data_IF_012761896776
#
_entry.id   IF_012761896776
#
_cell.length_a   1.000
_cell.length_b   1.000
_cell.length_c   1.000
_cell.angle_alpha   90.00
_cell.angle_beta   90.00
_cell.angle_gamma   90.00
#
_symmetry.space_group_name_H-M   'P 1'
#
loop_
_entity.id
_entity.type
_entity.pdbx_description
1 polymer ?
#
# COMPACT_ATOMS: atom_id res chain seq x y z
N UNK A 1 -34.85 -4.16 3.98
CA UNK A 1 -34.42 -3.33 5.33
C UNK A 1 -33.10 -4.44 5.64
N UNK A 2 -31.95 -4.58 5.07
CA UNK A 2 -31.17 -4.94 5.03
C UNK A 2 -30.21 -3.99 6.09
N UNK A 3 -30.26 -4.66 7.72
CA UNK A 3 -29.07 -4.20 8.51
C UNK A 3 -28.05 -4.46 8.29
N UNK A 4 -27.32 -3.50 8.01
CA UNK A 4 -25.80 -3.37 7.90
C UNK A 4 -25.42 -4.05 9.62
N UNK A 5 -25.39 -5.01 9.54
CA UNK A 5 -23.81 -5.41 10.40
C UNK A 5 -22.74 -4.57 10.45
N UNK A 6 -22.66 -3.19 11.43
CA UNK A 6 -21.19 -3.07 11.08
C UNK A 6 -20.86 -3.93 12.02
N UNK A 7 -19.90 -4.26 11.29
CA UNK A 7 -18.95 -5.64 11.81
C UNK A 7 -18.28 -4.67 12.96
N UNK A 8 -18.31 -4.23 14.40
CA UNK A 8 -17.69 -3.62 15.60
C UNK A 8 -15.99 -4.46 16.16
N UNK A 9 -16.03 -5.17 14.95
CA UNK A 9 -14.21 -5.64 15.21
C UNK A 9 -13.31 -5.04 14.21
N UNK A 10 -13.62 -4.28 12.84
CA UNK A 10 -13.11 -3.93 11.49
C UNK A 10 -12.31 -2.72 12.66
N UNK A 11 -10.58 -2.83 12.08
CA UNK A 11 -9.95 -2.06 12.63
C UNK A 11 -9.07 -1.54 11.53
N UNK A 12 -8.58 -0.14 11.77
CA UNK A 12 -7.05 0.55 10.44
C UNK A 12 -6.11 -0.54 10.98
N UNK A 13 -5.47 -0.82 9.54
CA UNK A 13 -4.32 -1.48 9.61
C UNK A 13 -3.51 -0.55 8.51
N UNK A 14 -1.97 -0.22 8.91
CA UNK A 14 -0.89 0.37 8.14
C UNK A 14 -0.39 -0.76 7.06
N UNK A 15 -0.57 -0.91 5.92
CA UNK A 15 -0.01 -1.80 5.39
C UNK A 15 1.15 -1.27 3.93
N UNK A 16 2.21 -2.10 4.01
CA UNK A 16 3.07 -2.08 3.20
C UNK A 16 3.76 -2.92 2.01
N UNK A 17 2.77 -2.60 0.68
CA UNK A 17 2.65 -3.98 -0.32
C UNK A 17 3.86 -3.60 -0.90
N UNK A 18 5.12 -4.77 -1.16
CA UNK A 18 6.40 -5.04 -1.68
C UNK A 18 6.40 -5.39 -2.99
N UNK A 19 6.47 -5.10 -4.14
CA UNK A 19 6.48 -5.65 -5.68
C UNK A 19 7.38 -5.35 -6.18
N UNK A 20 7.80 -6.69 -7.10
CA UNK A 20 9.37 -7.01 -7.63
C UNK A 20 9.41 -7.78 -8.52
N UNK A 21 10.16 -7.73 -10.11
CA UNK A 21 10.28 -8.28 -11.15
C UNK A 21 11.11 -7.41 -11.89
N UNK A 22 10.65 -7.49 -13.43
CA UNK A 22 11.22 -7.09 -14.54
C UNK A 22 11.62 -5.37 -14.51
N UNK A 23 12.72 -4.92 -14.47
CA UNK A 23 13.38 -3.37 -15.26
C UNK A 23 12.13 -3.00 -16.03
N UNK A 24 11.67 -1.75 -15.53
CA UNK A 24 10.78 -0.77 -16.44
C UNK A 24 11.34 0.28 -16.35
N UNK A 25 11.00 1.81 -17.54
CA UNK A 25 11.08 2.67 -17.00
C UNK A 25 10.31 3.55 -15.44
N UNK A 26 11.59 4.14 -15.46
CA UNK A 26 10.73 5.23 -14.28
C UNK A 26 9.84 6.24 -14.42
N UNK A 27 9.30 6.75 -15.54
CA UNK A 27 8.60 7.08 -15.88
C UNK A 27 7.40 6.32 -16.21
N UNK A 28 7.36 5.21 -16.66
CA UNK A 28 6.44 4.34 -16.60
C UNK A 28 5.83 4.01 -15.48
N UNK A 29 6.51 3.55 -15.05
CA UNK A 29 6.28 2.99 -12.90
C UNK A 29 5.20 3.88 -12.02
N UNK A 30 5.88 5.29 -12.00
CA UNK A 30 5.52 6.40 -12.12
C UNK A 30 4.02 6.63 -12.62
N UNK A 31 3.84 6.77 -13.17
CA UNK A 31 2.69 7.12 -14.07
C UNK A 31 1.64 6.44 -13.05
N UNK A 32 2.49 4.28 -13.75
CA UNK A 32 1.18 3.78 -13.72
C UNK A 32 0.58 3.66 -11.53
N UNK A 33 1.48 4.09 -10.48
CA UNK A 33 1.20 4.03 -9.50
C UNK A 33 0.81 5.43 -9.22
N UNK A 34 0.75 6.01 -9.75
CA UNK A 34 -0.45 7.52 -9.86
C UNK A 34 -1.71 7.49 -10.19
N UNK A 35 -1.58 6.65 -11.22
CA UNK A 35 -3.48 5.67 -12.05
C UNK A 35 -3.28 5.56 -10.78
N UNK A 36 -2.95 4.10 -9.75
CA UNK A 36 -3.13 3.16 -9.23
C UNK A 36 -3.42 4.43 -7.69
N UNK A 37 -3.40 5.14 -7.48
CA UNK A 37 -3.49 6.21 -6.21
C UNK A 37 -4.68 6.92 -7.08
N UNK A 38 -5.03 7.24 -8.06
CA UNK A 38 -6.48 8.06 -8.34
C UNK A 38 -7.55 6.85 -8.41
N UNK A 39 -7.21 5.77 -8.93
CA UNK A 39 -8.56 4.43 -8.41
C UNK A 39 -8.19 4.36 -7.24
N UNK A 40 -7.38 4.44 -5.99
CA UNK A 40 -7.83 3.79 -4.59
C UNK A 40 -7.10 5.47 -3.74
N UNK A 41 -8.32 5.94 -3.43
CA UNK A 41 -7.62 7.32 -3.10
C UNK A 41 -7.67 6.86 -1.33
N UNK A 42 -6.99 6.12 -0.63
CA UNK A 42 -6.84 5.69 0.78
C UNK A 42 -5.55 5.19 0.01
N UNK A 43 -4.83 5.51 -0.98
CA UNK A 43 -3.30 5.20 -1.19
C UNK A 43 -2.53 6.37 -0.13
N UNK A 44 -1.69 6.03 0.70
CA UNK A 44 -1.24 7.45 1.37
C UNK A 44 0.70 7.19 0.65
N UNK A 45 1.19 6.65 -0.19
CA UNK A 45 2.39 6.94 -0.67
C UNK A 45 3.14 6.02 -1.06
N UNK A 46 3.52 6.05 -2.36
CA UNK A 46 4.90 4.92 -3.01
C UNK A 46 6.17 5.15 -3.03
N UNK A 47 6.90 4.55 -2.93
CA UNK A 47 8.02 4.34 -3.61
C UNK A 47 8.85 3.38 -4.49
N UNK A 48 9.62 4.01 -5.47
CA UNK A 48 9.57 2.91 -6.44
C UNK A 48 11.15 3.29 -6.97
N UNK A 49 11.28 2.33 -7.90
CA UNK A 49 12.81 1.83 -8.37
C UNK A 49 12.53 1.38 -9.62
N UNK A 50 13.22 1.42 -10.91
CA UNK A 50 12.99 0.72 -11.92
C UNK A 50 12.70 -1.32 -12.03
N UNK A 51 12.63 -1.94 -11.06
CA UNK A 51 12.34 -2.82 -10.71
C UNK A 51 11.57 -3.42 -9.52
N UNK A 52 11.00 -2.32 -9.14
CA UNK A 52 10.51 -2.18 -6.91
C UNK A 52 9.58 -1.09 -7.12
N UNK A 53 8.68 -1.44 -6.34
CA UNK A 53 8.02 -0.67 -5.52
C UNK A 53 7.39 -0.94 -3.91
N UNK A 54 7.24 -0.12 -3.37
CA UNK A 54 6.55 0.02 -2.23
C UNK A 54 5.77 0.95 -2.23
N UNK A 55 4.14 0.26 -1.91
CA UNK A 55 2.85 0.77 -2.02
C UNK A 55 2.79 1.07 -0.46
N UNK A 56 2.09 2.27 0.35
CA UNK A 56 1.64 2.33 1.49
C UNK A 56 0.68 2.73 1.55
N UNK A 57 -0.47 2.14 2.20
CA UNK A 57 -2.11 2.82 2.84
C UNK A 57 -2.72 2.48 3.77
N UNK A 58 -3.67 2.87 4.21
CA UNK A 58 -4.70 2.19 5.60
C UNK A 58 -5.78 1.78 4.93
N UNK A 59 -5.79 0.48 5.91
CA UNK A 59 -7.03 -0.34 5.41
C UNK A 59 -8.12 -1.02 6.22
N UNK A 60 -9.53 -1.06 6.48
CA UNK A 60 -10.22 -2.21 7.34
C UNK A 60 -10.10 -3.17 7.11
N UNK A 61 -9.42 -4.06 8.38
CA UNK A 61 -9.76 -5.02 8.31
C UNK A 61 -10.00 -5.92 9.77
N UNK A 62 -10.44 -6.97 10.07
CA UNK A 62 -10.82 -8.03 11.36
C UNK A 62 -9.67 -8.21 12.18
N UNK A 63 -8.50 -8.24 11.43
CA UNK A 63 -7.42 -8.39 11.69
C UNK A 63 -5.94 -8.62 10.60
N UNK A 64 -4.76 -9.26 11.20
CA UNK A 64 -4.09 -8.71 10.70
C UNK A 64 -3.74 -9.86 9.03
N UNK A 65 -4.19 -10.98 9.04
CA UNK A 65 -4.24 -12.01 8.09
C UNK A 65 -5.50 -11.51 7.04
N UNK A 66 -6.60 -11.01 7.32
CA UNK A 66 -7.02 -10.40 6.44
C UNK A 66 -7.01 -9.42 5.85
N UNK A 67 -6.24 -8.20 6.34
CA UNK A 67 -5.53 -7.13 5.80
C UNK A 67 -4.36 -7.83 4.87
N UNK A 68 -3.39 -9.13 4.91
CA UNK A 68 -3.10 -9.30 4.18
C UNK A 68 -3.20 -9.88 2.94
N UNK A 69 -4.50 -10.33 3.53
CA UNK A 69 -5.05 -11.35 1.98
C UNK A 69 -6.13 -10.23 1.33
N UNK A 70 -6.91 -8.76 1.48
CA UNK A 70 -7.15 -7.87 0.99
C UNK A 70 -5.89 -7.24 0.38
N UNK A 71 -4.76 -6.93 0.64
CA UNK A 71 -3.77 -6.63 0.26
C UNK A 71 -2.96 -7.20 -1.36
N UNK A 72 -3.02 -8.46 -0.93
CA UNK A 72 -3.17 -9.66 -1.74
C UNK A 72 -3.93 -9.29 -3.15
N UNK A 73 -5.28 -9.38 -2.76
CA UNK A 73 -5.92 -8.92 -3.62
C UNK A 73 -6.67 -7.62 -4.59
N UNK A 74 -6.21 -7.12 -3.92
CA UNK A 74 -5.94 -5.12 -4.25
C UNK A 74 -5.11 -5.33 -5.07
N UNK A 75 -3.60 -5.69 -5.11
CA UNK A 75 -2.97 -6.18 -5.92
C UNK A 75 -3.26 -6.50 -7.35
N UNK A 76 -3.77 -7.95 -7.10
CA UNK A 76 -4.10 -8.83 -8.52
C UNK A 76 -5.25 -8.12 -9.31
N UNK A 77 -6.18 -7.07 -8.34
CA UNK A 77 -7.47 -6.87 -9.60
C UNK A 77 -7.01 -5.40 -9.91
N UNK A 78 -5.55 -4.45 -9.28
CA UNK A 78 -5.66 -3.15 -9.47
C UNK A 78 -4.14 -2.97 -10.97
N UNK A 79 -3.68 -4.26 -10.57
CA UNK A 79 -2.31 -4.24 -11.32
C UNK A 79 -2.82 -3.53 -12.91
N UNK A 80 -3.64 -4.42 -13.27
CA UNK A 80 -3.71 -4.36 -15.11
C UNK A 80 -4.22 -2.81 -15.45
N UNK A 81 -5.39 -2.78 -14.02
CA UNK A 81 -5.99 -1.15 -14.73
C UNK A 81 -5.18 0.00 -14.29
N UNK A 82 -4.32 -0.48 -13.75
CA UNK A 82 -3.07 0.93 -13.01
C UNK A 82 -2.19 0.93 -14.36
N UNK A 83 -2.29 -0.35 -15.48
CA UNK A 83 -0.73 -0.61 -15.94
C UNK A 83 -0.13 -0.51 -15.30
N UNK A 84 0.34 -1.32 -13.98
CA UNK A 84 1.44 -1.78 -13.70
C UNK A 84 2.12 -2.79 -14.26
N UNK A 85 3.69 -3.22 -14.41
CA UNK A 85 4.20 -4.12 -14.72
C UNK A 85 4.11 -5.47 -13.86
N UNK A 86 3.92 -6.60 -14.93
CA UNK A 86 3.70 -7.72 -13.99
C UNK A 86 5.00 -8.35 -13.35
N UNK A 87 4.74 -7.51 -12.00
CA UNK A 87 5.68 -7.78 -10.72
C UNK A 87 4.66 -8.55 -9.88
N UNK A 88 5.43 -9.26 -9.18
CA UNK A 88 5.31 -10.37 -8.32
C UNK A 88 5.15 -9.78 -6.81
N UNK A 89 4.54 -9.86 -5.95
CA UNK A 89 4.77 -9.54 -4.32
C UNK A 89 4.64 -10.04 -3.55
N UNK A 90 6.35 -9.47 -2.91
CA UNK A 90 7.53 -10.16 -2.59
C UNK A 90 7.29 -9.80 -0.99
N UNK A 91 6.67 -8.72 -0.59
CA UNK A 91 6.42 -8.96 0.75
C UNK A 91 5.29 -8.08 1.16
N UNK A 92 4.88 -8.25 2.37
CA UNK A 92 3.72 -7.76 3.03
C UNK A 92 4.03 -7.42 4.66
N UNK A 93 3.86 -6.04 4.78
CA UNK A 93 3.71 -5.84 6.24
C UNK A 93 2.55 -5.10 6.74
N UNK A 94 2.11 -5.72 7.97
CA UNK A 94 0.61 -4.96 7.97
C UNK A 94 1.23 -4.79 9.65
N UNK A 95 0.37 -3.27 10.23
CA UNK A 95 0.96 -2.76 11.27
C UNK A 95 -0.69 -2.19 11.93
N UNK A 96 -0.59 -2.33 13.28
CA UNK A 96 -1.59 -1.51 13.74
C UNK A 96 -1.44 -0.16 14.02
N UNK A 97 -2.01 0.91 14.27
CA UNK A 97 -1.92 1.78 14.45
C UNK A 97 -1.21 2.69 15.69
N UNK A 98 -1.42 1.93 16.74
CA UNK A 98 -0.26 2.22 17.65
C UNK A 98 1.44 1.62 17.38
N UNK A 99 1.85 0.52 16.57
CA UNK A 99 2.94 0.15 16.25
C UNK A 99 3.60 1.22 15.10
N UNK A 100 2.22 2.20 14.41
CA UNK A 100 2.88 2.80 13.30
C UNK A 100 3.27 4.10 13.97
N UNK A 101 2.50 4.85 15.12
CA UNK A 101 2.77 5.86 15.54
C UNK A 101 4.35 5.60 16.78
N UNK A 102 4.16 4.58 17.40
CA UNK A 102 5.69 4.09 18.13
C UNK A 102 7.27 4.13 17.23
N UNK A 103 6.59 3.54 15.90
CA UNK A 103 7.88 3.62 14.90
C UNK A 103 8.27 4.63 14.18
N UNK A 104 7.17 5.46 13.91
CA UNK A 104 7.24 7.19 13.75
C UNK A 104 7.97 7.67 14.58
N UNK A 105 7.27 7.77 16.09
CA UNK A 105 8.21 8.59 17.12
C UNK A 105 9.26 8.30 17.63
N UNK A 106 9.71 7.07 17.35
CA UNK A 106 11.40 6.04 17.54
C UNK A 106 11.74 7.06 16.19
N UNK A 107 11.68 7.07 15.07
CA UNK A 107 12.60 7.65 13.76
C UNK A 107 12.57 8.63 13.57
N UNK A 108 13.15 10.52 14.88
CA UNK A 108 13.50 11.18 14.71
C UNK A 108 14.54 11.32 14.14
N UNK A 109 15.36 11.09 13.55
CA UNK A 109 16.23 10.71 12.30
C UNK A 109 15.79 10.71 11.02
N UNK A 110 14.72 9.55 10.63
CA UNK A 110 14.27 9.67 8.79
C UNK A 110 12.90 8.50 9.46
N UNK A 111 12.08 9.12 9.57
CA UNK A 111 10.65 8.42 9.57
C UNK A 111 10.62 9.09 7.98
N UNK A 112 10.29 8.16 6.81
CA UNK A 112 10.21 8.54 5.10
C UNK A 112 8.13 7.86 5.77
N UNK A 113 7.69 9.28 6.77
CA UNK A 113 6.54 9.77 6.11
C UNK A 113 6.37 10.24 5.11
N UNK A 114 6.73 9.65 3.56
CA UNK A 114 5.73 10.18 2.70
C UNK A 114 4.72 10.68 2.93
N UNK A 115 4.76 12.36 2.69
CA UNK A 115 2.87 12.74 2.61
C UNK A 115 2.39 12.47 2.09
N UNK A 116 1.25 12.62 2.79
CA UNK A 116 0.04 11.41 2.18
C UNK A 116 0.11 11.95 0.18
N UNK A 117 -0.29 11.08 -0.36
CA UNK A 117 -0.67 10.94 -1.65
C UNK A 117 0.86 11.32 -2.47
N UNK A 118 1.88 10.93 -2.02
CA UNK A 118 3.51 11.12 -3.04
C UNK A 118 3.70 10.01 -3.40
N UNK A 119 4.31 9.71 -4.23
CA UNK A 119 4.97 8.77 -4.97
C UNK A 119 6.28 9.17 -5.83
N UNK A 120 7.26 8.91 -5.11
CA UNK A 120 8.88 9.34 -4.91
C UNK A 120 9.59 8.07 -5.22
N UNK A 121 11.13 8.24 -5.80
CA UNK A 121 12.16 7.38 -6.28
C UNK A 121 12.55 6.77 -4.94
N UNK A 122 13.03 5.69 -4.60
CA UNK A 122 13.61 4.97 -3.45
C UNK A 122 15.09 5.78 -3.28
#
# INVERSE_FOLDING_TARGET
>A
MLSVVLDSSARMWHVTLTVEGAAVSSHEIRAALERLSDEHPFLLAGRYASNRAEIRYWDEATDASSAVELAARLWAEHRVSAGLPDWEVVGVEVIDQHTFHRRGRTAHGQPSLVAAGRILPF
#
